data_IF_228317963288
#
_entry.id   IF_228317963288
#
_cell.length_a   1.000
_cell.length_b   1.000
_cell.length_c   1.000
_cell.angle_alpha   90.00
_cell.angle_beta   90.00
_cell.angle_gamma   90.00
#
_symmetry.space_group_name_H-M   'P 1'
#
loop_
_entity.id
_entity.type
_entity.pdbx_description
1 polymer ?
#
# COMPACT_ATOMS: atom_id res chain seq x y z
N UNK A 1 -31.46 14.39 -31.58
CA UNK A 1 -31.96 13.24 -31.05
C UNK A 1 -30.56 12.71 -30.62
N UNK A 2 -30.76 12.36 -29.13
CA UNK A 2 -29.58 12.47 -28.68
C UNK A 2 -29.66 10.30 -28.19
N UNK A 3 -28.62 9.77 -28.18
CA UNK A 3 -28.33 8.16 -28.13
C UNK A 3 -27.60 7.89 -26.79
N UNK A 4 -28.20 7.95 -25.73
CA UNK A 4 -28.09 7.75 -24.45
C UNK A 4 -27.65 6.73 -24.55
N UNK A 5 -26.12 6.43 -24.40
CA UNK A 5 -25.47 5.22 -24.19
C UNK A 5 -25.20 4.99 -23.29
N UNK A 6 -26.22 3.84 -22.53
CA UNK A 6 -26.48 3.12 -21.18
C UNK A 6 -24.58 2.67 -21.24
N UNK A 7 -24.08 2.95 -20.12
CA UNK A 7 -23.13 2.66 -19.20
C UNK A 7 -23.14 1.79 -18.38
N UNK A 8 -23.46 0.15 -18.28
CA UNK A 8 -23.84 -0.63 -17.62
C UNK A 8 -22.71 -0.38 -16.40
N UNK A 9 -23.03 -0.06 -15.25
CA UNK A 9 -22.62 -0.51 -13.89
C UNK A 9 -22.51 -2.19 -13.95
N UNK A 10 -21.22 -2.42 -13.84
CA UNK A 10 -21.19 -4.26 -13.80
C UNK A 10 -21.41 -3.84 -11.80
N UNK A 11 -21.70 -5.52 -11.74
CA UNK A 11 -21.59 -5.63 -10.18
C UNK A 11 -20.52 -4.62 -9.53
N UNK A 12 -20.85 -4.22 -8.37
CA UNK A 12 -19.77 -3.36 -6.98
C UNK A 12 -19.26 -4.71 -6.93
N UNK A 13 -17.87 -4.99 -7.76
CA UNK A 13 -16.47 -5.60 -7.28
C UNK A 13 -15.98 -4.12 -6.41
N UNK A 14 -16.02 -3.86 -5.11
CA UNK A 14 -15.36 -3.42 -4.31
C UNK A 14 -13.89 -4.27 -4.45
N UNK A 15 -13.33 -3.46 -5.10
CA UNK A 15 -12.02 -3.42 -5.81
C UNK A 15 -11.13 -3.26 -4.27
N UNK A 16 -10.46 -3.85 -3.43
CA UNK A 16 -10.42 -4.07 -2.80
C UNK A 16 -8.66 -3.74 -2.62
N UNK A 17 -8.60 -2.54 -2.67
CA UNK A 17 -7.35 -2.06 -2.85
C UNK A 17 -5.74 -2.87 -2.60
N UNK A 18 -5.23 -3.50 -3.52
CA UNK A 18 -3.89 -4.58 -2.97
C UNK A 18 -2.94 -3.07 -2.09
N UNK A 19 -2.44 -3.52 -0.86
CA UNK A 19 -1.17 -2.97 -0.16
C UNK A 19 -0.08 -2.35 -0.69
N UNK A 20 0.11 -3.35 -2.20
CA UNK A 20 1.08 -3.25 -3.04
C UNK A 20 0.49 -2.19 -4.10
N UNK A 21 -0.78 -1.81 -4.30
CA UNK A 21 -0.73 -0.34 -5.00
C UNK A 21 -1.07 0.88 -4.22
N UNK A 22 -1.02 0.40 -2.72
CA UNK A 22 -1.15 1.77 -2.23
C UNK A 22 0.36 2.42 -1.60
N UNK A 23 0.29 4.13 -2.38
CA UNK A 23 1.56 5.15 -2.54
C UNK A 23 1.70 5.81 -1.31
N UNK A 24 2.73 5.93 -1.31
CA UNK A 24 2.85 7.67 -0.39
C UNK A 24 2.33 8.67 -0.66
N UNK A 25 2.81 9.93 -0.20
CA UNK A 25 2.65 11.20 -0.68
C UNK A 25 3.80 11.82 -1.34
N UNK A 26 4.61 11.35 -1.45
CA UNK A 26 5.85 11.08 -2.31
C UNK A 26 5.58 10.67 -3.90
N UNK A 27 4.66 9.40 -4.04
CA UNK A 27 4.49 8.75 -5.03
C UNK A 27 5.20 7.15 -5.13
N UNK A 28 6.50 7.24 -4.02
CA UNK A 28 6.70 5.83 -3.16
C UNK A 28 5.73 4.84 -3.13
N UNK A 29 5.50 3.41 -3.29
CA UNK A 29 5.51 2.64 -2.94
C UNK A 29 5.35 1.94 -1.23
N UNK A 30 4.27 1.77 -0.91
CA UNK A 30 3.87 1.91 0.58
C UNK A 30 4.88 0.83 1.45
N UNK A 31 5.41 -0.12 0.30
CA UNK A 31 6.41 -1.48 0.87
C UNK A 31 7.80 -1.20 0.83
N UNK A 32 8.64 0.27 0.64
CA UNK A 32 9.38 0.81 1.08
C UNK A 32 10.10 1.29 1.86
N UNK A 33 8.84 1.39 3.38
CA UNK A 33 8.73 1.52 3.69
C UNK A 33 9.33 0.64 5.01
N UNK A 34 8.93 -0.32 4.76
CA UNK A 34 9.40 -1.90 5.10
C UNK A 34 10.72 -2.39 4.94
N UNK A 35 11.40 -1.82 3.64
CA UNK A 35 12.42 -2.29 3.29
C UNK A 35 13.42 -1.68 4.11
N UNK A 36 14.86 -2.32 4.39
CA UNK A 36 15.91 -1.69 5.11
C UNK A 36 16.22 -0.89 4.89
N UNK A 37 16.38 0.33 5.23
CA UNK A 37 17.13 1.87 4.66
C UNK A 37 18.30 1.72 4.51
N UNK A 38 19.56 1.08 4.42
CA UNK A 38 20.71 0.64 3.84
C UNK A 38 20.54 0.31 1.96
N UNK A 39 19.36 -0.68 2.14
CA UNK A 39 19.08 -0.81 0.36
C UNK A 39 18.08 0.11 -0.28
N UNK A 40 16.89 0.96 0.24
CA UNK A 40 16.46 1.92 -0.41
C UNK A 40 17.62 2.99 -0.82
N UNK A 41 18.39 3.50 0.01
CA UNK A 41 19.56 4.48 -0.05
C UNK A 41 20.15 4.07 -1.20
N UNK A 42 20.95 2.98 -1.09
CA UNK A 42 21.94 2.34 -2.41
C UNK A 42 20.98 1.86 -3.63
N UNK A 43 19.85 1.90 -3.91
CA UNK A 43 19.28 1.89 -4.85
C UNK A 43 19.28 0.15 -5.18
N UNK A 44 19.18 -0.31 -4.40
CA UNK A 44 19.50 -1.53 -4.89
C UNK A 44 18.76 -2.36 -3.92
N UNK A 45 17.45 -2.59 -4.22
CA UNK A 45 16.58 -3.21 -3.81
C UNK A 45 16.68 -5.37 -4.39
N UNK A 46 17.47 -6.01 -3.08
CA UNK A 46 17.42 -7.41 -3.00
C UNK A 46 15.58 -8.09 -3.35
N UNK A 47 15.81 -8.56 -4.59
CA UNK A 47 13.83 -9.49 -4.68
C UNK A 47 13.75 -10.08 -3.38
N UNK A 48 14.45 -10.83 -2.47
CA UNK A 48 13.96 -10.91 -1.35
C UNK A 48 13.42 -9.86 -0.21
N UNK A 49 14.40 -9.19 -0.20
CA UNK A 49 14.05 -7.68 0.70
C UNK A 49 12.78 -7.17 0.39
N UNK A 50 12.70 -6.90 -1.02
CA UNK A 50 10.95 -6.94 -1.64
C UNK A 50 10.23 -7.84 -1.30
N UNK A 51 10.52 -8.98 -1.58
CA UNK A 51 9.62 -10.02 -0.99
C UNK A 51 9.22 -9.99 0.38
N UNK A 52 9.69 -9.61 0.99
CA UNK A 52 9.94 -9.46 2.57
C UNK A 52 8.42 -8.70 3.02
N UNK A 53 9.08 -7.38 2.36
CA UNK A 53 8.19 -5.86 2.50
C UNK A 53 6.78 -6.26 2.03
N UNK A 54 6.57 -6.77 0.85
CA UNK A 54 5.22 -7.04 0.90
C UNK A 54 4.51 -8.04 1.43
N UNK A 55 5.00 -8.82 1.71
CA UNK A 55 4.90 -10.12 2.85
C UNK A 55 4.16 -9.28 3.91
N UNK A 56 5.15 -8.40 4.33
CA UNK A 56 4.98 -7.73 6.56
C UNK A 56 3.79 -6.80 5.74
N UNK A 57 4.06 -6.12 4.71
CA UNK A 57 2.56 -5.49 3.86
C UNK A 57 1.23 -5.96 4.12
N UNK A 58 1.47 -7.58 3.23
CA UNK A 58 -0.05 -7.91 3.47
C UNK A 58 0.17 -8.47 4.84
N UNK A 59 0.54 -9.02 5.30
CA UNK A 59 0.31 -9.44 7.05
C UNK A 59 -0.21 -8.02 8.21
N UNK A 60 0.15 -7.12 7.78
CA UNK A 60 -0.45 -5.74 8.12
C UNK A 60 -2.30 -5.49 7.28
N UNK A 61 -2.19 -5.37 6.37
CA UNK A 61 -3.29 -5.56 6.29
C UNK A 61 -4.23 -6.37 6.22
N UNK A 62 -3.74 -7.68 6.27
CA UNK A 62 -4.94 -8.94 7.24
C UNK A 62 -4.91 -8.40 8.30
N UNK A 63 -4.39 -7.73 9.20
CA UNK A 63 -4.15 -7.04 10.30
C UNK A 63 -5.27 -6.22 10.73
N UNK A 64 -5.13 -4.93 9.74
CA UNK A 64 -5.74 -3.45 9.92
C UNK A 64 -5.79 -2.94 8.91
N UNK A 65 -6.60 -3.61 7.97
CA UNK A 65 -7.23 -3.11 6.89
C UNK A 65 -7.16 -1.56 6.19
N UNK A 66 -8.18 -1.03 7.23
CA UNK A 66 -8.39 0.08 7.23
C UNK A 66 -7.20 1.26 7.56
N UNK A 67 -6.77 1.06 8.76
CA UNK A 67 -5.10 1.48 9.35
C UNK A 67 -4.22 1.39 7.94
N UNK A 68 -3.71 0.52 7.09
CA UNK A 68 -2.85 0.34 5.98
C UNK A 68 -3.24 1.11 4.87
N UNK A 69 -4.95 0.92 4.41
CA UNK A 69 -5.73 1.83 3.47
C UNK A 69 -5.41 3.19 3.84
N UNK A 70 -5.31 3.90 5.23
CA UNK A 70 -4.74 5.65 5.60
C UNK A 70 -3.68 5.71 5.59
N UNK A 71 -2.70 5.18 5.32
CA UNK A 71 -1.40 5.47 4.98
C UNK A 71 -1.20 5.52 3.72
N UNK A 72 -2.08 5.91 2.73
CA UNK A 72 -2.14 5.94 1.33
C UNK A 72 -2.07 8.08 1.32
N UNK A 73 -1.22 7.82 0.23
CA UNK A 73 -1.00 9.66 0.38
C UNK A 73 -0.78 10.61 1.49
N UNK A 74 -0.28 9.43 2.64
CA UNK A 74 0.63 10.02 3.52
C UNK A 74 2.04 10.14 3.69
N UNK A 75 2.56 11.04 4.14
CA UNK A 75 4.24 10.87 4.68
C UNK A 75 4.82 9.92 4.87
N UNK A 76 6.03 9.58 4.40
CA UNK A 76 6.77 8.33 5.04
C UNK A 76 6.48 8.21 6.38
N UNK A 77 6.86 8.97 7.29
CA UNK A 77 6.84 8.97 8.38
C UNK A 77 5.44 8.99 8.95
N UNK A 78 4.60 9.33 9.02
CA UNK A 78 3.48 9.02 9.57
C UNK A 78 2.41 8.04 9.14
N UNK A 79 3.51 7.17 7.87
CA UNK A 79 2.55 5.72 7.37
C UNK A 79 3.18 5.19 8.40
N UNK A 80 4.70 4.80 8.28
CA UNK A 80 5.94 4.30 8.90
C UNK A 80 4.88 3.92 10.11
N UNK A 81 4.88 5.04 11.21
CA UNK A 81 3.99 5.46 13.01
C UNK A 81 2.91 4.50 12.61
N UNK A 82 1.72 4.27 11.75
CA UNK A 82 0.75 3.65 11.42
C UNK A 82 1.14 2.45 11.25
N UNK A 83 2.12 1.99 10.60
CA UNK A 83 2.28 0.37 10.49
C UNK A 83 2.72 0.07 11.55
N UNK A 84 3.63 0.79 12.30
CA UNK A 84 4.26 0.24 13.67
C UNK A 84 2.98 0.02 14.55
N UNK A 85 2.02 0.59 14.85
CA UNK A 85 0.79 0.86 15.68
C UNK A 85 0.25 -0.14 15.35
N UNK A 86 -0.08 -0.43 13.76
CA UNK A 86 -0.57 -1.93 13.76
C UNK A 86 0.45 -3.47 13.74
N UNK A 87 1.38 -3.69 13.75
CA UNK A 87 2.52 -4.35 14.47
C UNK A 87 2.66 -4.56 15.89
N UNK A 88 2.61 -3.70 16.57
CA UNK A 88 2.62 -3.27 18.16
C UNK A 88 1.16 -4.18 18.80
N UNK A 89 0.15 -4.56 18.23
CA UNK A 89 -1.26 -4.74 18.57
C UNK A 89 -1.40 -6.12 18.16
#
# INVERSE_FOLDING_TARGET
MNIETLVTKGPSNEHVPLPEDLRLKNGDPLYYLLLPPKDVAAGIIDPSDSQQAHDRLRSLFALDMQKVLSCAGKSAEEAKEILNSIESH
#
